data_IF_542940098924
#
_entry.id   IF_542940098924
#
_cell.length_a   1.000
_cell.length_b   1.000
_cell.length_c   1.000
_cell.angle_alpha   90.00
_cell.angle_beta   90.00
_cell.angle_gamma   90.00
#
_symmetry.space_group_name_H-M   'P 1'
#
loop_
_entity.id
_entity.type
_entity.pdbx_description
1 polymer ?
#
# COMPACT_ATOMS: atom_id res chain seq x y z
N UNK A 1 -14.21 -5.37 -17.83
CA UNK A 1 -13.26 -4.24 -18.48
C UNK A 1 -13.00 -4.58 -19.99
N UNK A 2 -13.53 -5.90 -20.74
CA UNK A 2 -13.62 -5.76 -22.40
C UNK A 2 -14.96 -4.54 -22.79
N UNK A 3 -15.61 -4.38 -21.85
CA UNK A 3 -16.82 -3.61 -22.06
C UNK A 3 -16.11 -1.86 -22.01
N UNK A 4 -15.32 -1.52 -21.20
CA UNK A 4 -15.27 -0.24 -21.26
C UNK A 4 -13.65 0.03 -21.52
N UNK A 5 -13.36 0.31 -22.81
CA UNK A 5 -12.09 0.35 -23.49
C UNK A 5 -11.97 2.02 -23.31
N UNK A 6 -13.29 3.23 -23.45
CA UNK A 6 -13.23 4.43 -23.34
C UNK A 6 -12.86 4.78 -22.56
N UNK A 7 -13.16 4.62 -21.14
CA UNK A 7 -12.83 4.72 -19.87
C UNK A 7 -11.28 4.79 -19.41
N UNK A 8 -10.76 4.02 -20.10
CA UNK A 8 -9.06 3.45 -19.77
C UNK A 8 -8.62 3.79 -21.13
N UNK A 9 -8.43 5.00 -21.40
CA UNK A 9 -7.54 5.55 -22.49
C UNK A 9 -6.14 5.39 -22.15
N UNK A 10 -5.30 5.93 -22.97
CA UNK A 10 -3.79 5.59 -23.10
C UNK A 10 -3.05 6.97 -22.46
N UNK A 11 -3.78 7.91 -22.92
CA UNK A 11 -3.94 9.21 -22.38
C UNK A 11 -4.72 10.54 -22.20
N UNK A 12 -4.82 11.36 -20.95
CA UNK A 12 -5.89 11.79 -20.51
C UNK A 12 -5.35 13.48 -20.88
N UNK A 13 -6.50 13.72 -21.69
CA UNK A 13 -6.59 15.30 -22.37
C UNK A 13 -7.23 16.47 -22.15
N UNK A 14 -7.26 16.65 -20.36
CA UNK A 14 -7.20 17.49 -19.92
C UNK A 14 -8.04 17.40 -18.57
N UNK A 15 -8.43 18.67 -18.08
CA UNK A 15 -9.02 18.24 -16.53
C UNK A 15 -11.26 18.55 -17.04
N UNK A 16 -12.00 17.68 -16.48
CA UNK A 16 -13.08 17.70 -16.38
C UNK A 16 -14.07 19.00 -16.23
N UNK A 17 -14.61 19.30 -16.87
CA UNK A 17 -15.75 20.46 -16.28
C UNK A 17 -16.32 20.33 -14.91
N UNK A 18 -16.94 21.55 -14.63
CA UNK A 18 -17.82 21.52 -13.33
C UNK A 18 -19.11 20.92 -13.64
N UNK A 19 -19.92 20.21 -13.11
CA UNK A 19 -21.08 19.25 -12.95
C UNK A 19 -22.19 19.34 -11.85
N UNK A 20 -23.34 19.44 -12.14
CA UNK A 20 -24.33 19.16 -11.11
C UNK A 20 -24.90 17.71 -10.69
N UNK A 21 -23.70 16.88 -10.69
CA UNK A 21 -24.23 15.03 -10.45
C UNK A 21 -23.69 14.87 -9.32
N UNK A 22 -24.45 14.72 -8.36
CA UNK A 22 -24.29 14.05 -7.17
C UNK A 22 -23.73 12.25 -7.57
N UNK A 23 -22.53 12.26 -6.24
CA UNK A 23 -22.30 10.75 -6.45
C UNK A 23 -22.55 10.06 -5.68
N UNK A 24 -23.45 9.36 -5.75
CA UNK A 24 -24.10 8.74 -4.41
C UNK A 24 -23.18 6.99 -4.29
N UNK A 25 -23.43 6.52 -3.10
CA UNK A 25 -22.28 5.10 -3.05
C UNK A 25 -24.23 4.64 -2.70
N UNK A 26 -24.49 3.63 -3.37
CA UNK A 26 -25.50 2.17 -2.44
C UNK A 26 -24.77 1.47 -2.26
N UNK A 27 -25.48 1.00 -1.02
CA UNK A 27 -24.74 -0.05 0.26
C UNK A 27 -25.97 -1.37 -0.21
N UNK A 28 -25.28 -2.44 0.07
CA UNK A 28 -26.20 -3.37 -0.02
C UNK A 28 -27.37 -3.78 1.21
N UNK A 29 -28.44 -4.27 0.88
CA UNK A 29 -29.36 -4.40 2.18
C UNK A 29 -28.72 -5.20 3.40
N UNK A 30 -28.75 -5.04 4.16
CA UNK A 30 -28.26 -5.29 5.79
C UNK A 30 -26.47 -4.94 6.49
N UNK A 31 -26.08 -3.84 5.15
CA UNK A 31 -24.74 -3.29 5.68
C UNK A 31 -24.87 -2.46 6.55
N UNK A 32 -24.37 -2.98 7.39
CA UNK A 32 -23.97 -2.37 8.49
C UNK A 32 -23.06 -1.41 8.88
N UNK A 33 -22.27 -0.04 9.66
CA UNK A 33 -21.70 0.85 9.60
C UNK A 33 -20.41 0.59 9.83
N UNK A 34 -19.45 0.40 9.30
CA UNK A 34 -17.64 0.26 9.86
C UNK A 34 -16.81 1.83 10.20
N UNK A 35 -16.68 1.42 11.59
CA UNK A 35 -15.93 2.81 11.61
C UNK A 35 -14.77 1.91 12.94
N UNK A 36 -13.56 2.04 12.73
CA UNK A 36 -12.25 1.30 13.25
C UNK A 36 -11.75 2.82 13.47
N UNK A 37 -10.90 2.46 14.63
CA UNK A 37 -9.84 3.43 15.32
C UNK A 37 -8.91 3.72 14.23
N UNK A 38 -8.42 5.07 13.93
CA UNK A 38 -7.34 5.67 13.33
C UNK A 38 -5.88 4.32 13.39
N UNK A 39 -4.94 4.21 12.52
CA UNK A 39 -3.47 3.79 12.98
C UNK A 39 -2.99 4.85 13.89
N UNK A 40 -2.35 4.01 14.97
CA UNK A 40 -0.93 4.77 15.84
C UNK A 40 -0.15 5.19 14.26
N UNK A 41 0.00 6.90 14.73
CA UNK A 41 0.63 7.80 12.98
C UNK A 41 1.95 7.94 14.70
N UNK A 42 3.49 8.70 13.77
CA UNK A 42 4.21 9.02 14.25
C UNK A 42 3.97 10.44 13.79
N UNK A 43 4.48 11.45 15.18
CA UNK A 43 4.35 12.64 15.12
C UNK A 43 4.63 13.42 13.47
N UNK A 44 5.26 13.54 12.86
CA UNK A 44 5.68 13.63 11.69
C UNK A 44 4.70 13.06 10.31
N UNK A 45 4.05 11.83 10.47
CA UNK A 45 2.81 11.74 9.84
C UNK A 45 1.77 12.02 10.21
N UNK A 46 1.55 12.49 11.47
CA UNK A 46 0.57 13.51 12.26
C UNK A 46 0.73 14.76 11.70
N UNK A 47 1.54 15.38 11.40
CA UNK A 47 1.53 16.91 10.85
C UNK A 47 1.39 16.60 9.04
N UNK A 48 1.91 15.79 8.63
CA UNK A 48 1.77 15.38 7.26
C UNK A 48 0.35 15.44 6.74
N UNK A 49 -0.29 14.52 7.72
CA UNK A 49 -2.08 14.42 7.88
C UNK A 49 -3.05 15.68 7.75
N UNK A 50 -2.01 16.31 8.97
CA UNK A 50 -3.06 17.66 8.94
C UNK A 50 -2.78 18.56 7.97
N UNK A 51 -1.78 18.48 7.36
CA UNK A 51 -1.18 19.44 6.20
C UNK A 51 -2.15 18.86 4.51
N UNK A 52 -2.23 17.65 4.41
CA UNK A 52 -2.95 17.05 3.32
C UNK A 52 -4.30 17.43 3.62
N UNK A 53 -4.97 17.15 4.89
CA UNK A 53 -6.41 17.21 4.99
C UNK A 53 -6.70 18.80 4.84
N UNK A 54 -6.08 19.55 5.42
CA UNK A 54 -6.23 20.89 5.20
C UNK A 54 -6.08 21.35 3.49
N UNK A 55 -4.91 20.81 3.01
CA UNK A 55 -5.20 21.28 1.72
C UNK A 55 -6.42 20.45 1.10
N UNK A 56 -6.59 19.73 0.95
CA UNK A 56 -8.37 18.93 0.65
C UNK A 56 -9.11 19.81 1.58
N UNK A 57 -8.75 20.27 2.41
CA UNK A 57 -10.82 21.36 2.89
C UNK A 57 -10.49 22.21 2.18
N UNK A 58 -9.48 22.80 2.21
CA UNK A 58 -8.97 24.52 1.47
C UNK A 58 -9.49 24.39 -0.45
N UNK A 59 -9.29 22.88 -0.52
CA UNK A 59 -9.37 22.74 -2.04
C UNK A 59 -11.27 22.27 -2.04
N UNK A 60 -11.92 21.92 -1.15
CA UNK A 60 -12.99 21.58 -1.16
C UNK A 60 -13.69 20.46 -1.65
N UNK A 61 -12.39 19.57 -1.62
CA UNK A 61 -12.58 18.04 -2.18
C UNK A 61 -13.12 17.34 -1.04
N UNK A 62 -12.83 17.60 0.68
CA UNK A 62 -13.37 16.96 1.50
C UNK A 62 -14.21 17.90 2.62
N UNK A 63 -15.04 17.68 3.41
CA UNK A 63 -15.40 18.19 4.20
C UNK A 63 -15.65 17.57 5.83
N UNK A 64 -15.45 18.56 7.13
CA UNK A 64 -15.99 17.97 8.44
C UNK A 64 -17.20 16.76 8.01
N UNK A 65 -17.21 15.17 9.10
CA UNK A 65 -18.49 14.59 8.79
C UNK A 65 -18.30 14.24 10.19
N UNK A 66 -19.40 13.78 10.51
CA UNK A 66 -19.70 13.29 11.56
C UNK A 66 -20.44 11.49 10.90
N UNK A 67 -20.32 10.97 10.31
CA UNK A 67 -20.97 9.93 9.14
C UNK A 67 -20.27 8.60 10.56
N UNK A 68 -21.73 7.73 10.85
CA UNK A 68 -21.26 6.61 11.46
C UNK A 68 -20.38 5.49 10.50
N UNK A 69 -19.98 5.89 9.62
CA UNK A 69 -18.88 4.88 8.59
C UNK A 69 -17.62 6.16 8.36
N UNK A 70 -16.42 5.61 8.77
CA UNK A 70 -15.06 5.53 8.72
C UNK A 70 -14.08 4.29 8.11
N UNK A 71 -13.35 4.90 7.20
CA UNK A 71 -12.23 3.91 6.75
C UNK A 71 -10.98 4.45 7.15
N UNK A 72 -9.69 3.92 7.28
CA UNK A 72 -8.66 4.38 7.70
C UNK A 72 -7.69 4.78 6.82
N UNK A 73 -7.27 5.99 7.24
CA UNK A 73 -6.20 6.75 6.39
C UNK A 73 -4.67 5.98 6.92
N UNK A 74 -4.29 5.79 5.72
CA UNK A 74 -2.85 5.25 5.60
C UNK A 74 -1.56 6.37 4.58
N UNK A 75 -0.39 6.30 5.41
CA UNK A 75 0.41 7.22 4.31
C UNK A 75 1.53 6.10 3.41
N UNK A 76 1.63 6.65 2.25
CA UNK A 76 2.15 6.12 0.99
C UNK A 76 3.49 6.68 0.55
N UNK A 77 4.68 6.07 1.05
CA UNK A 77 6.08 7.06 0.67
C UNK A 77 6.05 7.21 -1.27
N UNK A 78 5.95 7.88 -1.41
CA UNK A 78 6.45 8.23 -3.46
C UNK A 78 7.97 8.26 -3.39
N UNK A 79 8.57 7.44 -4.69
CA UNK A 79 9.58 7.37 -5.06
C UNK A 79 10.83 8.99 -4.66
N UNK A 80 10.44 9.71 -4.61
CA UNK A 80 10.66 11.00 -4.03
C UNK A 80 10.73 11.29 -3.02
N UNK A 81 10.30 10.39 -2.20
CA UNK A 81 10.22 10.59 -0.82
C UNK A 81 9.38 11.41 0.09
N UNK A 82 8.48 11.73 -0.70
CA UNK A 82 7.36 12.17 -0.53
C UNK A 82 6.07 11.17 0.44
N UNK A 83 5.51 12.20 0.99
CA UNK A 83 3.89 10.79 1.18
C UNK A 83 2.31 11.42 0.74
N UNK A 84 2.03 10.32 0.25
CA UNK A 84 0.94 10.30 -0.44
C UNK A 84 -0.48 9.32 0.59
N UNK A 85 -1.30 10.25 0.99
CA UNK A 85 -2.19 10.41 1.57
C UNK A 85 -3.35 9.14 0.96
N UNK A 86 -3.72 8.22 1.53
CA UNK A 86 -4.39 6.49 0.77
C UNK A 86 -5.57 6.50 2.16
N UNK A 87 -7.07 6.06 1.22
CA UNK A 87 -7.60 5.78 2.51
C UNK A 87 -7.89 4.24 1.90
N UNK A 88 -8.14 3.32 3.28
CA UNK A 88 -8.22 2.32 3.24
C UNK A 88 -9.89 1.39 2.97
N UNK A 89 -10.59 1.38 1.92
CA UNK A 89 -11.47 0.91 1.36
C UNK A 89 -11.84 -0.66 1.91
N UNK A 90 -10.87 -1.52 2.04
CA UNK A 90 -10.88 -2.90 1.70
C UNK A 90 -12.25 -3.52 2.78
N UNK A 91 -12.31 -2.98 3.75
CA UNK A 91 -13.29 -2.99 4.93
C UNK A 91 -14.71 -3.02 4.51
N UNK A 92 -14.70 -1.91 3.25
CA UNK A 92 -15.64 -1.65 2.66
C UNK A 92 -16.27 -1.74 1.57
N UNK A 93 -15.29 -2.73 1.15
CA UNK A 93 -15.44 -3.94 -0.50
C UNK A 93 -14.38 -5.38 -0.28
N UNK A 94 -15.90 -5.97 0.72
CA UNK A 94 -15.22 -7.41 1.82
C UNK A 94 -15.49 -8.71 0.49
N UNK A 95 -16.72 -8.37 -0.33
CA UNK A 95 -17.28 -9.86 -1.49
C UNK A 95 -16.55 -9.49 -2.83
N UNK A 96 -16.43 -10.41 -3.80
CA UNK A 96 -16.22 -10.64 -4.92
C UNK A 96 -16.98 -9.80 -5.94
N UNK A 97 -18.51 -10.34 -5.91
CA UNK A 97 -19.66 -9.86 -6.11
C UNK A 97 -19.77 -8.17 -5.86
N UNK A 98 -19.39 -7.93 -4.36
CA UNK A 98 -19.56 -6.61 -4.93
C UNK A 98 -18.50 -5.78 -4.55
N UNK A 99 -17.38 -6.30 -5.39
CA UNK A 99 -16.09 -5.51 -5.87
C UNK A 99 -16.63 -5.51 -7.52
N UNK A 100 -17.46 -6.68 -7.76
CA UNK A 100 -17.25 -6.71 -9.06
C UNK A 100 -18.43 -5.50 -9.84
N UNK A 101 -19.73 -5.20 -8.59
CA UNK A 101 -20.63 -4.49 -8.80
C UNK A 101 -19.85 -2.65 -8.71
N UNK A 102 -19.06 -2.93 -7.56
CA UNK A 102 -18.32 -1.66 -7.21
C UNK A 102 -17.38 -1.22 -8.82
N UNK A 103 -16.73 -2.15 -8.97
CA UNK A 103 -16.19 -1.90 -10.27
C UNK A 103 -16.99 -1.57 -11.43
N UNK A 104 -18.33 -2.14 -11.97
CA UNK A 104 -18.76 -1.99 -12.81
C UNK A 104 -19.41 -0.90 -12.70
N UNK A 105 -19.93 -0.26 -11.46
CA UNK A 105 -20.44 1.09 -10.92
C UNK A 105 -19.56 2.24 -11.21
N UNK A 106 -18.03 1.90 -10.68
CA UNK A 106 -17.34 2.79 -10.98
C UNK A 106 -16.64 3.28 -12.50
N UNK A 107 -16.41 2.15 -13.40
CA UNK A 107 -16.04 2.15 -14.76
C UNK A 107 -17.21 2.93 -15.34
N UNK A 108 -18.43 2.35 -15.17
CA UNK A 108 -19.62 2.79 -15.59
C UNK A 108 -20.07 3.95 -15.45
N UNK A 109 -19.82 4.93 -14.27
CA UNK A 109 -19.74 6.20 -13.93
C UNK A 109 -18.59 7.12 -14.39
N UNK A 110 -17.24 6.40 -14.65
CA UNK A 110 -16.32 6.90 -15.27
C UNK A 110 -16.77 7.12 -17.41
N UNK A 111 -17.54 6.20 -17.83
CA UNK A 111 -18.06 6.01 -18.97
C UNK A 111 -19.23 7.08 -19.14
N UNK A 112 -20.17 7.60 -17.98
CA UNK A 112 -21.50 8.51 -18.08
C UNK A 112 -20.47 9.59 -17.82
N UNK A 113 -19.51 9.94 -17.09
CA UNK A 113 -19.11 11.10 -16.63
C UNK A 113 -17.86 11.50 -17.30
N UNK A 114 -17.30 10.57 -18.56
CA UNK A 114 -16.58 10.98 -19.45
C UNK A 114 -15.34 11.86 -18.41
N UNK A 115 -14.93 10.65 -17.33
CA UNK A 115 -14.00 10.70 -16.46
C UNK A 115 -13.21 9.19 -17.32
N UNK A 116 -11.45 9.31 -16.52
CA UNK A 116 -10.81 8.46 -17.65
C UNK A 116 -9.51 8.11 -16.51
N UNK A 117 -9.37 6.48 -16.29
CA UNK A 117 -8.46 6.19 -15.47
C UNK A 117 -7.23 5.51 -16.08
N UNK A 118 -5.95 5.85 -15.76
CA UNK A 118 -5.14 5.33 -16.74
C UNK A 118 -4.73 3.83 -16.71
N UNK A 119 -4.78 3.17 -17.62
CA UNK A 119 -4.84 1.60 -17.33
C UNK A 119 -3.78 1.48 -16.72
N UNK A 120 -2.60 1.66 -17.75
CA UNK A 120 -1.26 1.64 -17.19
C UNK A 120 -1.01 1.82 -15.47
N UNK A 121 -1.64 2.47 -14.84
CA UNK A 121 -1.81 2.72 -13.14
C UNK A 121 -2.65 1.70 -12.43
N UNK A 122 -3.95 0.76 -13.21
CA UNK A 122 -4.14 -0.11 -12.61
C UNK A 122 -4.29 -1.50 -12.84
N UNK A 123 -4.70 -1.76 -11.56
CA UNK A 123 -3.88 -3.38 -11.58
C UNK A 123 -5.40 -3.88 -11.03
N UNK A 124 -5.89 -4.75 -11.32
CA UNK A 124 -7.54 -5.68 -11.03
C UNK A 124 -6.75 -7.29 -10.90
N UNK A 125 -8.53 -7.71 -10.03
CA UNK A 125 -8.02 -9.18 -9.76
C UNK A 125 -6.83 -9.30 -9.87
N UNK A 126 -6.21 -9.26 -8.82
CA UNK A 126 -5.24 -9.45 -7.86
C UNK A 126 -5.61 -10.23 -6.53
N UNK A 127 -4.96 -11.63 -6.60
CA UNK A 127 -5.41 -12.27 -4.83
C UNK A 127 -3.81 -11.79 -4.02
N UNK A 128 -2.78 -11.23 -4.76
CA UNK A 128 -1.51 -11.02 -4.17
C UNK A 128 -1.54 -9.42 -4.85
N UNK A 129 -0.78 -8.61 -3.67
CA UNK A 129 -0.68 -7.04 -4.63
C UNK A 129 0.50 -6.57 -3.90
N UNK A 130 1.66 -6.87 -4.75
CA UNK A 130 2.84 -6.19 -4.26
C UNK A 130 2.51 -4.53 -4.35
N UNK A 131 2.87 -4.18 -3.13
CA UNK A 131 2.56 -2.46 -2.65
C UNK A 131 3.63 -1.96 -1.34
N UNK A 132 4.01 -0.98 -1.98
CA UNK A 132 5.58 -0.26 -0.97
C UNK A 132 5.90 -1.43 -0.49
N UNK A 133 6.72 -2.03 -1.03
CA UNK A 133 7.57 -3.32 -0.11
C UNK A 133 6.86 -4.55 0.71
N UNK A 134 5.55 -4.31 1.10
CA UNK A 134 4.60 -5.18 1.45
C UNK A 134 4.01 -6.29 0.43
N UNK A 135 3.69 -7.19 0.37
CA UNK A 135 2.55 -8.27 -0.26
C UNK A 135 2.09 -8.03 0.54
N UNK A 136 0.65 -7.45 0.01
CA UNK A 136 -0.95 -7.49 0.54
C UNK A 136 -1.66 -8.72 -0.35
N UNK A 137 -2.16 -9.46 0.73
CA UNK A 137 -3.06 -10.94 0.39
C UNK A 137 -4.14 -10.74 1.04
N UNK A 138 -5.01 -12.02 0.71
CA UNK A 138 -6.43 -11.95 0.90
C UNK A 138 -6.19 -12.29 2.83
N UNK A 139 -4.82 -13.10 3.38
CA UNK A 139 -4.60 -13.53 4.44
C UNK A 139 -3.54 -12.68 5.24
N UNK A 140 -3.53 -11.28 5.11
CA UNK A 140 -2.69 -10.34 5.84
C UNK A 140 -1.97 -9.87 4.77
N UNK A 141 -0.94 -8.80 5.73
CA UNK A 141 0.02 -7.93 5.07
C UNK A 141 1.09 -8.53 5.22
N UNK A 142 2.28 -9.05 4.65
CA UNK A 142 3.85 -9.32 4.82
C UNK A 142 4.60 -8.34 4.02
N UNK A 143 5.78 -8.21 4.71
CA UNK A 143 7.26 -7.66 3.92
C UNK A 143 7.57 -8.68 2.28
N UNK A 144 7.62 -7.07 1.45
CA UNK A 144 8.33 -7.80 0.22
C UNK A 144 9.55 -8.44 0.36
N UNK A 145 9.71 -9.63 0.01
CA UNK A 145 11.16 -10.47 0.29
C UNK A 145 12.46 -9.70 -0.67
N UNK A 146 11.70 -9.18 -1.80
CA UNK A 146 12.69 -8.23 -2.80
C UNK A 146 13.30 -7.45 -2.09
N UNK A 147 12.30 -6.13 -1.71
CA UNK A 147 13.17 -5.08 -1.24
C UNK A 147 13.83 -5.28 0.10
N UNK A 148 13.21 -6.46 0.79
CA UNK A 148 14.15 -6.29 2.15
C UNK A 148 15.28 -6.60 2.00
N UNK A 149 15.45 -7.76 0.77
CA UNK A 149 16.95 -8.16 0.17
C UNK A 149 18.03 -7.04 0.20
N UNK A 150 17.44 -6.20 -1.17
CA UNK A 150 18.26 -5.43 -1.07
C UNK A 150 18.44 -4.43 -0.13
N UNK A 151 17.36 -3.35 0.16
CA UNK A 151 18.24 -3.09 2.15
C UNK A 151 18.89 -3.66 2.47
N UNK A 152 19.20 -5.01 2.89
CA UNK A 152 20.41 -5.68 3.99
C UNK A 152 21.51 -5.73 2.94
N UNK A 153 21.48 -5.80 1.46
CA UNK A 153 22.26 -5.98 1.02
C UNK A 153 23.31 -4.55 0.43
N UNK A 154 22.72 -3.27 0.52
CA UNK A 154 23.37 -2.15 0.29
C UNK A 154 24.05 -1.47 1.70
N UNK A 155 24.80 -0.67 1.32
CA UNK A 155 25.60 0.51 2.52
C UNK A 155 24.34 1.36 2.91
N UNK A 156 24.20 2.13 3.83
CA UNK A 156 25.53 1.96 5.12
C UNK A 156 25.25 0.66 5.92
N UNK A 157 24.06 -0.47 5.65
CA UNK A 157 23.87 -1.63 6.29
C UNK A 157 25.08 -2.69 6.13
N UNK A 158 25.48 -2.93 5.23
CA UNK A 158 26.73 -3.95 4.98
C UNK A 158 28.16 -2.79 4.92
N UNK A 159 29.26 -3.25 5.65
CA UNK A 159 30.44 -2.50 5.32
C UNK A 159 31.37 -3.65 4.71
N UNK A 160 32.61 -3.24 4.72
CA UNK A 160 33.31 -3.95 4.08
C UNK A 160 34.32 -4.23 5.10
N UNK A 161 35.14 -5.70 5.10
CA UNK A 161 35.78 -6.09 5.57
C UNK A 161 37.39 -5.36 5.69
N UNK A 162 37.39 -4.83 6.91
CA UNK A 162 39.15 -4.53 7.62
C UNK A 162 39.62 -5.80 7.92
N UNK A 163 40.97 -5.76 7.28
CA UNK A 163 42.19 -6.93 7.50
C UNK A 163 42.57 -7.02 8.70
N UNK A 164 42.44 -6.02 9.34
CA UNK A 164 42.08 -5.83 10.96
C UNK A 164 40.93 -5.50 11.93
N UNK A 165 40.72 -5.91 13.31
CA UNK A 165 39.70 -6.62 14.42
C UNK A 165 39.28 -7.60 14.57
N UNK A 166 38.91 -8.23 15.28
CA UNK A 166 38.13 -9.37 15.62
C UNK A 166 36.75 -9.22 14.44
N UNK A 167 36.58 -10.13 15.14
CA UNK A 167 35.10 -10.96 14.53
C UNK A 167 33.73 -11.58 15.22
N UNK A 168 32.72 -10.93 15.07
CA UNK A 168 31.52 -11.49 16.05
C UNK A 168 30.34 -12.10 15.09
N UNK A 169 30.26 -13.60 14.83
CA UNK A 169 29.12 -14.18 14.24
C UNK A 169 27.86 -14.17 15.66
N UNK A 170 27.03 -13.49 14.56
CA UNK A 170 25.56 -14.07 15.58
C UNK A 170 25.19 -15.64 14.76
N UNK A 171 24.35 -15.83 15.25
CA UNK A 171 23.68 -17.63 14.21
C UNK A 171 22.71 -17.74 15.33
N UNK A 172 20.99 -17.81 14.63
CA UNK A 172 19.89 -18.46 15.00
C UNK A 172 19.52 -19.75 13.91
N UNK A 173 18.70 -20.60 14.93
CA UNK A 173 18.54 -21.67 14.23
C UNK A 173 16.80 -21.60 14.64
N UNK A 174 16.13 -22.24 13.45
CA UNK A 174 14.53 -22.81 13.33
C UNK A 174 14.44 -24.30 12.76
N UNK A 175 13.47 -24.97 13.15
CA UNK A 175 12.89 -25.96 12.13
C UNK A 175 13.13 -25.87 10.86
N UNK A 176 12.70 -24.71 10.43
CA UNK A 176 13.04 -24.48 8.92
C UNK A 176 13.93 -24.18 8.10
N UNK A 177 15.27 -23.63 9.20
CA UNK A 177 16.11 -23.20 8.42
C UNK A 177 17.48 -22.43 9.43
N UNK A 178 18.29 -22.31 8.87
CA UNK A 178 19.63 -21.30 9.73
C UNK A 178 19.77 -19.97 9.30
N UNK A 179 20.11 -19.35 10.13
CA UNK A 179 20.51 -17.46 10.17
C UNK A 179 21.74 -17.12 10.82
N UNK A 180 22.83 -16.44 9.83
CA UNK A 180 23.88 -16.06 10.74
C UNK A 180 24.45 -14.67 10.08
N UNK A 181 24.80 -13.85 10.81
CA UNK A 181 25.36 -12.04 10.87
C UNK A 181 26.36 -12.67 11.09
N UNK A 182 27.22 -11.64 9.86
CA UNK A 182 29.01 -11.82 9.99
C UNK A 182 28.91 -10.26 10.40
N UNK A 183 29.55 -9.72 12.10
CA UNK A 183 29.35 -8.80 12.13
C UNK A 183 31.31 -8.40 12.51
N UNK A 184 31.55 -6.87 12.02
CA UNK A 184 32.85 -6.01 12.61
C UNK A 184 32.82 -4.84 12.85
N UNK A 185 33.73 -4.67 14.30
CA UNK A 185 33.65 -3.05 14.65
C UNK A 185 31.68 -2.40 14.88
N UNK A 186 30.94 -3.43 15.48
CA UNK A 186 29.56 -2.97 15.53
C UNK A 186 28.91 -3.12 14.07
N UNK A 187 29.56 -2.91 13.28
CA UNK A 187 28.35 -2.95 11.60
C UNK A 187 28.24 -4.28 10.83
N UNK A 188 27.52 -4.93 9.93
CA UNK A 188 27.52 -6.05 9.62
C UNK A 188 28.33 -6.11 8.43
N UNK A 189 28.63 -7.13 8.46
CA UNK A 189 29.52 -7.86 6.78
C UNK A 189 28.78 -8.24 6.06
N UNK A 190 28.06 -9.46 6.59
CA UNK A 190 27.53 -10.48 5.24
C UNK A 190 26.26 -10.82 6.55
N UNK A 191 25.51 -11.58 5.30
CA UNK A 191 23.80 -12.28 5.74
C UNK A 191 24.47 -13.58 5.53
N UNK A 192 24.51 -14.56 5.73
CA UNK A 192 24.03 -16.13 5.26
C UNK A 192 22.79 -16.95 5.79
N UNK A 193 22.11 -17.83 5.09
CA UNK A 193 20.84 -18.27 5.73
C UNK A 193 20.76 -19.61 4.46
N UNK A 194 20.30 -20.82 5.09
CA UNK A 194 20.39 -21.90 4.25
C UNK A 194 19.21 -22.33 5.06
N UNK A 195 18.56 -23.52 4.29
CA UNK A 195 16.93 -23.98 4.38
C UNK A 195 17.48 -24.99 4.67
N UNK A 196 17.00 -25.87 6.22
CA UNK A 196 17.02 -27.12 6.49
C UNK A 196 16.69 -28.18 5.60
N UNK A 197 17.29 -29.65 5.24
CA UNK A 197 16.24 -30.14 4.99
C UNK A 197 15.62 -31.12 5.57
N UNK A 198 14.54 -31.92 5.21
CA UNK A 198 14.02 -32.57 6.22
C UNK A 198 14.19 -33.49 7.70
N UNK A 199 15.77 -33.78 7.42
CA UNK A 199 16.13 -34.81 8.25
C UNK A 199 17.37 -33.77 8.60
N UNK A 200 17.37 -32.79 8.68
CA UNK A 200 18.87 -32.07 9.47
C UNK A 200 18.15 -31.12 10.55
#
# INVERSE_FOLDING_TARGET
MRDYPDVLPDDLLGLPPEREVEFTIDLAPETTPISKAPYRMAPMELKELKIQLQELLDKGFIRPSVSPWGALALFVKKKDGSMRLCINYRELNKSREEHERHLSIVLQTLRDKKLYAKLKKCEFWLDKVSFLGHVVTKDGISVDPGKLKNRLVTTPILTILSGSGGFVVYSDASHQGLGCVLMQHGKVVTYASRKLKPYE
#
